data_IF_938684745163
#
_entry.id   IF_938684745163
#
_cell.length_a   1.000
_cell.length_b   1.000
_cell.length_c   1.000
_cell.angle_alpha   90.00
_cell.angle_beta   90.00
_cell.angle_gamma   90.00
#
_symmetry.space_group_name_H-M   'P 1'
#
loop_
_entity.id
_entity.type
_entity.pdbx_description
1 polymer ?
#
# COMPACT_ATOMS: atom_id res chain seq x y z
N UNK A 1 -28.24 -18.56 38.78
CA UNK A 1 -27.01 -17.89 37.86
C UNK A 1 -27.11 -18.49 36.85
N UNK A 2 -27.05 -19.70 36.99
CA UNK A 2 -27.05 -20.51 35.56
C UNK A 2 -28.58 -20.95 34.55
N UNK A 3 -30.24 -20.42 35.16
CA UNK A 3 -30.92 -20.36 34.19
C UNK A 3 -30.90 -18.89 33.22
N UNK A 4 -30.65 -17.91 34.29
CA UNK A 4 -30.37 -16.89 33.14
C UNK A 4 -29.31 -16.60 31.87
N UNK A 5 -27.73 -17.59 32.35
CA UNK A 5 -27.41 -17.38 31.30
C UNK A 5 -27.95 -18.01 29.81
N UNK A 6 -28.39 -19.25 30.19
CA UNK A 6 -29.05 -20.49 29.47
C UNK A 6 -29.83 -19.66 28.44
N UNK A 7 -31.21 -18.91 29.51
CA UNK A 7 -31.96 -18.00 28.70
C UNK A 7 -31.34 -16.88 27.48
N UNK A 8 -30.48 -16.64 28.15
CA UNK A 8 -29.26 -15.53 26.99
C UNK A 8 -28.45 -16.32 25.91
N UNK A 9 -28.19 -17.48 25.63
CA UNK A 9 -27.31 -17.86 25.34
C UNK A 9 -28.64 -18.82 24.27
N UNK A 10 -29.72 -18.87 24.62
CA UNK A 10 -30.98 -19.03 23.59
C UNK A 10 -31.36 -17.78 22.88
N UNK A 11 -31.75 -17.24 23.62
CA UNK A 11 -32.18 -15.64 22.93
C UNK A 11 -30.82 -14.97 21.60
N UNK A 12 -29.27 -14.91 21.74
CA UNK A 12 -28.49 -15.41 21.26
C UNK A 12 -28.30 -15.99 19.59
N UNK A 13 -28.90 -17.10 20.45
CA UNK A 13 -28.75 -18.28 19.02
C UNK A 13 -30.19 -17.93 17.97
N UNK A 14 -30.96 -17.37 18.97
CA UNK A 14 -32.41 -16.80 18.04
C UNK A 14 -31.66 -16.09 17.09
N UNK A 15 -31.55 -14.65 17.31
CA UNK A 15 -31.27 -13.59 17.05
C UNK A 15 -29.67 -13.51 16.01
N UNK A 16 -29.28 -14.81 15.95
CA UNK A 16 -28.15 -14.88 15.30
C UNK A 16 -28.52 -15.64 14.21
N UNK A 17 -29.78 -16.77 14.48
CA UNK A 17 -30.57 -17.64 13.51
C UNK A 17 -31.37 -16.39 12.64
N UNK A 18 -31.85 -15.44 13.13
CA UNK A 18 -32.80 -14.51 12.77
C UNK A 18 -31.96 -13.40 11.34
N UNK A 19 -31.24 -13.19 12.22
CA UNK A 19 -30.41 -12.29 11.15
C UNK A 19 -29.31 -12.71 10.13
N UNK A 20 -28.96 -14.15 10.43
CA UNK A 20 -28.66 -15.53 9.12
C UNK A 20 -29.71 -15.20 7.73
N UNK A 21 -30.71 -15.34 8.42
CA UNK A 21 -31.99 -15.50 7.76
C UNK A 21 -32.60 -14.40 7.28
N UNK A 22 -32.32 -13.13 7.59
CA UNK A 22 -32.28 -12.27 7.00
C UNK A 22 -30.99 -11.94 5.57
N UNK A 23 -30.47 -12.26 6.29
CA UNK A 23 -28.87 -11.76 5.31
C UNK A 23 -28.89 -12.77 4.45
N UNK A 24 -29.33 -14.31 4.55
CA UNK A 24 -28.51 -15.06 3.37
C UNK A 24 -29.43 -15.48 2.29
N UNK A 25 -30.86 -15.32 2.11
CA UNK A 25 -31.45 -15.70 0.97
C UNK A 25 -31.91 -14.36 0.24
N UNK A 26 -32.38 -12.97 0.68
CA UNK A 26 -32.52 -11.82 0.09
C UNK A 26 -31.19 -11.36 -0.54
N UNK A 27 -30.05 -11.33 0.36
CA UNK A 27 -28.67 -10.92 -0.33
C UNK A 27 -28.37 -11.80 -1.49
N UNK A 28 -28.43 -13.39 -1.21
CA UNK A 28 -27.51 -14.16 -2.26
C UNK A 28 -28.67 -13.73 -3.57
N UNK A 29 -30.06 -13.65 -3.67
CA UNK A 29 -31.29 -13.05 -4.50
C UNK A 29 -30.47 -12.33 -5.23
N UNK A 30 -29.94 -10.97 -4.84
CA UNK A 30 -29.64 -9.57 -4.86
C UNK A 30 -28.22 -9.73 -5.79
N UNK A 31 -27.62 -10.76 -4.76
CA UNK A 31 -25.54 -11.15 -5.52
C UNK A 31 -26.07 -11.66 -6.74
N UNK A 32 -26.81 -12.66 -6.92
CA UNK A 32 -27.05 -13.55 -8.09
C UNK A 32 -27.79 -12.97 -9.29
N UNK A 33 -28.40 -11.68 -8.81
CA UNK A 33 -28.86 -10.85 -9.81
C UNK A 33 -27.71 -10.22 -10.31
N UNK A 34 -27.36 -9.64 -9.29
CA UNK A 34 -25.73 -8.75 -10.06
C UNK A 34 -24.52 -9.30 -10.69
N UNK A 35 -24.69 -10.91 -9.93
CA UNK A 35 -23.70 -11.56 -10.72
C UNK A 35 -23.59 -11.73 -12.32
N UNK A 36 -24.80 -11.95 -13.40
CA UNK A 36 -24.74 -12.01 -14.49
C UNK A 36 -24.00 -10.39 -14.86
N UNK A 37 -24.47 -9.63 -14.54
CA UNK A 37 -23.94 -7.90 -14.96
C UNK A 37 -22.71 -7.79 -14.68
N UNK A 38 -21.62 -7.83 -13.62
CA UNK A 38 -20.82 -8.11 -13.06
C UNK A 38 -19.86 -9.09 -13.94
N UNK A 39 -20.04 -10.48 -14.32
CA UNK A 39 -19.37 -11.60 -15.01
C UNK A 39 -19.53 -10.36 -16.59
N UNK A 40 -20.64 -9.97 -16.93
CA UNK A 40 -20.29 -9.51 -18.45
C UNK A 40 -19.74 -7.79 -18.59
N UNK A 41 -19.09 -7.48 -17.38
CA UNK A 41 -18.59 -6.49 -17.55
C UNK A 41 -17.06 -6.71 -16.90
N UNK A 42 -16.73 -8.08 -16.60
CA UNK A 42 -15.77 -8.66 -16.04
C UNK A 42 -14.82 -9.22 -17.98
N UNK A 43 -15.73 -10.24 -18.26
CA UNK A 43 -15.91 -10.91 -20.05
C UNK A 43 -15.58 -9.46 -21.41
N UNK A 44 -16.56 -8.06 -20.69
CA UNK A 44 -15.80 -6.97 -21.27
C UNK A 44 -14.58 -6.12 -21.25
N UNK A 45 -13.50 -7.06 -20.47
CA UNK A 45 -12.50 -6.41 -19.88
C UNK A 45 -11.70 -8.03 -20.65
N UNK A 46 -11.52 -7.59 -22.04
CA UNK A 46 -11.04 -8.67 -23.25
C UNK A 46 -9.63 -8.82 -22.58
N UNK A 47 -8.86 -9.99 -22.93
CA UNK A 47 -7.63 -10.41 -22.48
C UNK A 47 -7.04 -9.41 -23.24
N UNK A 48 -7.14 -8.62 -24.43
CA UNK A 48 -6.40 -7.55 -25.07
C UNK A 48 -6.64 -6.19 -24.23
N UNK A 49 -7.26 -6.19 -23.56
CA UNK A 49 -7.54 -4.74 -22.68
C UNK A 49 -6.34 -5.31 -21.64
N UNK A 50 -6.25 -6.17 -21.08
CA UNK A 50 -5.99 -6.70 -19.62
C UNK A 50 -4.10 -5.90 -20.59
N UNK A 51 -3.61 -7.15 -21.28
CA UNK A 51 -2.31 -7.10 -21.63
C UNK A 51 -1.95 -5.58 -22.12
N UNK A 52 -3.24 -5.13 -22.82
CA UNK A 52 -2.55 -3.47 -23.67
C UNK A 52 -2.22 -2.59 -21.83
N UNK A 53 -2.93 -2.57 -20.67
CA UNK A 53 -3.03 -1.94 -19.36
C UNK A 53 -1.48 -3.05 -18.68
N UNK A 54 -1.04 -3.82 -18.74
CA UNK A 54 0.30 -4.53 -18.40
C UNK A 54 1.05 -4.21 -19.04
N UNK A 55 1.15 -3.78 -20.89
CA UNK A 55 2.03 -3.37 -21.19
C UNK A 55 2.37 -1.77 -21.03
N UNK A 56 1.34 -1.21 -20.94
CA UNK A 56 1.02 0.47 -20.19
C UNK A 56 2.12 0.87 -19.59
N UNK A 57 1.94 -0.46 -18.32
CA UNK A 57 2.92 -0.33 -17.00
C UNK A 57 3.91 -0.50 -17.39
N UNK A 58 4.37 -1.46 -17.99
CA UNK A 58 6.12 -2.12 -18.04
C UNK A 58 6.51 -0.37 -19.22
N UNK A 59 5.66 -0.48 -19.76
CA UNK A 59 6.51 1.08 -20.69
C UNK A 59 6.54 2.48 -20.08
N UNK A 60 5.60 2.56 -18.81
CA UNK A 60 5.73 3.61 -17.95
C UNK A 60 7.13 3.42 -16.77
N UNK A 61 7.12 2.30 -16.56
CA UNK A 61 8.10 1.43 -15.17
C UNK A 61 9.50 1.96 -15.73
N UNK A 62 9.77 1.28 -17.18
CA UNK A 62 11.04 1.57 -18.03
C UNK A 62 11.37 2.87 -17.99
N UNK A 63 10.55 4.09 -18.63
CA UNK A 63 10.63 5.24 -18.43
C UNK A 63 11.20 5.63 -17.30
N UNK A 64 10.85 5.48 -15.94
CA UNK A 64 11.02 6.07 -14.90
C UNK A 64 12.18 5.61 -14.40
N UNK A 65 12.77 4.25 -14.33
CA UNK A 65 13.86 3.77 -14.06
C UNK A 65 15.42 4.12 -14.92
N UNK A 66 14.96 4.47 -16.00
CA UNK A 66 15.64 5.54 -17.17
C UNK A 66 16.26 6.65 -17.02
N UNK A 67 15.65 7.19 -15.68
CA UNK A 67 16.28 8.54 -15.11
C UNK A 67 17.57 8.45 -14.31
N UNK A 68 18.29 9.12 -15.01
CA UNK A 68 19.97 8.89 -13.90
C UNK A 68 19.72 9.31 -12.52
N UNK A 69 18.89 10.35 -11.95
CA UNK A 69 18.84 10.31 -10.59
C UNK A 69 17.17 10.93 -10.52
N UNK A 70 16.39 10.63 -8.84
CA UNK A 70 15.46 11.42 -8.61
C UNK A 70 15.66 12.59 -8.16
N UNK A 71 14.49 13.63 -8.21
CA UNK A 71 14.44 14.58 -7.11
C UNK A 71 14.00 14.30 -6.37
N UNK A 72 13.87 14.84 -4.96
CA UNK A 72 12.72 14.52 -3.47
C UNK A 72 11.65 14.36 -3.99
N UNK A 73 10.81 15.20 -4.87
CA UNK A 73 9.60 15.37 -4.75
C UNK A 73 9.42 14.00 -5.48
N UNK A 74 9.81 13.54 -6.87
CA UNK A 74 9.85 12.69 -7.74
C UNK A 74 9.81 11.24 -7.50
N UNK A 75 10.93 10.90 -6.31
CA UNK A 75 11.03 9.14 -5.46
C UNK A 75 9.57 9.22 -4.63
N UNK A 76 8.56 9.91 -3.90
CA UNK A 76 7.38 10.04 -3.82
C UNK A 76 6.43 9.53 -4.84
N UNK A 77 6.33 10.02 -5.75
CA UNK A 77 5.35 9.24 -7.03
C UNK A 77 6.38 8.03 -7.35
N UNK A 78 7.59 8.12 -7.48
CA UNK A 78 8.20 6.60 -7.59
C UNK A 78 7.68 5.70 -7.19
N UNK A 79 7.77 5.35 -5.64
CA UNK A 79 7.35 5.03 -4.38
C UNK A 79 5.97 4.49 -4.98
N UNK A 80 4.90 5.30 -5.25
CA UNK A 80 3.36 5.00 -5.34
C UNK A 80 3.30 4.08 -6.47
N UNK A 81 4.05 4.93 -7.78
CA UNK A 81 4.48 3.95 -8.75
C UNK A 81 4.65 2.19 -9.05
N UNK A 82 5.65 2.48 -8.36
CA UNK A 82 6.03 1.17 -7.96
C UNK A 82 5.05 0.03 -7.09
N UNK A 83 4.55 0.30 -6.03
CA UNK A 83 3.52 -0.35 -5.26
C UNK A 83 2.41 -0.41 -6.04
N UNK A 84 1.78 -0.05 -7.09
CA UNK A 84 0.52 -0.19 -7.76
C UNK A 84 1.34 -1.01 -8.99
N UNK A 85 2.20 -1.62 -9.34
CA UNK A 85 3.14 -2.38 -10.35
C UNK A 85 3.19 -3.46 -9.33
N UNK A 86 3.64 -3.69 -8.09
CA UNK A 86 3.52 -4.89 -7.23
C UNK A 86 2.11 -5.44 -6.97
N UNK A 87 1.22 -4.38 -6.84
CA UNK A 87 0.15 -4.80 -6.26
C UNK A 87 -0.84 -5.51 -7.61
N UNK A 88 -0.42 -5.04 -9.20
CA UNK A 88 -1.32 -5.38 -10.25
C UNK A 88 -0.40 -6.79 -10.24
N UNK A 89 0.92 -7.12 -10.68
CA UNK A 89 1.82 -8.63 -10.30
C UNK A 89 0.99 -9.20 -9.29
N UNK A 90 1.02 -9.06 -8.27
CA UNK A 90 0.27 -9.88 -7.03
C UNK A 90 -0.95 -10.53 -8.11
N UNK A 91 -2.03 -9.49 -8.31
CA UNK A 91 -3.24 -9.66 -8.64
C UNK A 91 -3.74 -10.61 -10.24
N UNK A 92 -2.47 -10.06 -11.15
CA UNK A 92 -2.53 -11.00 -12.18
C UNK A 92 -1.67 -12.02 -12.38
N UNK A 93 -1.50 -12.68 -11.09
CA UNK A 93 -0.39 -13.89 -11.01
C UNK A 93 0.83 -13.95 -11.65
N UNK A 94 1.41 -12.83 -12.01
CA UNK A 94 1.84 -12.94 -13.23
C UNK A 94 3.66 -13.33 -13.15
N UNK A 95 3.51 -13.84 -11.62
CA UNK A 95 5.01 -14.47 -10.44
C UNK A 95 5.72 -15.53 -11.25
N UNK A 96 4.55 -16.63 -11.67
CA UNK A 96 4.87 -17.73 -12.14
C UNK A 96 5.97 -17.73 -13.35
N UNK A 97 6.24 -16.88 -14.02
CA UNK A 97 7.11 -16.51 -14.88
C UNK A 97 8.16 -16.00 -14.54
N UNK A 98 8.44 -15.55 -13.21
CA UNK A 98 9.88 -14.50 -13.13
C UNK A 98 9.90 -14.87 -11.64
N UNK A 99 11.03 -15.80 -11.20
CA UNK A 99 11.78 -15.40 -10.19
C UNK A 99 12.35 -14.28 -9.55
N UNK A 100 11.38 -13.39 -9.03
CA UNK A 100 11.41 -11.94 -8.83
C UNK A 100 12.39 -12.18 -7.66
N UNK A 101 13.76 -11.77 -8.24
CA UNK A 101 14.83 -11.32 -7.67
C UNK A 101 15.16 -10.86 -6.08
N UNK A 102 15.30 -10.65 -5.14
CA UNK A 102 15.31 -10.60 -3.68
C UNK A 102 15.54 -8.97 -3.68
N UNK A 103 16.16 -8.22 -4.54
CA UNK A 103 16.78 -7.16 -5.30
C UNK A 103 15.23 -6.05 -5.14
N UNK A 104 14.63 -6.50 -5.81
CA UNK A 104 13.50 -5.64 -5.96
C UNK A 104 12.18 -5.58 -4.37
N UNK A 105 12.70 -6.53 -3.76
CA UNK A 105 12.01 -6.30 -2.33
C UNK A 105 13.32 -5.11 -1.77
N UNK A 106 13.94 -5.35 -2.21
CA UNK A 106 15.13 -3.96 -1.34
C UNK A 106 14.88 -2.69 -1.54
N UNK A 107 14.93 -2.88 -2.64
CA UNK A 107 14.66 -1.56 -3.31
C UNK A 107 13.00 -0.68 -2.55
N UNK A 108 12.21 -1.41 -3.02
CA UNK A 108 10.83 -1.18 -2.42
C UNK A 108 11.07 -0.73 -0.59
N UNK A 109 11.74 -1.59 0.20
CA UNK A 109 11.73 -1.58 1.28
C UNK A 109 12.59 -0.60 1.91
N UNK A 110 13.47 0.32 1.13
CA UNK A 110 14.40 1.20 0.99
C UNK A 110 13.50 2.64 0.68
N UNK A 111 12.82 2.32 0.02
CA UNK A 111 11.86 3.77 -0.54
C UNK A 111 10.09 3.91 0.31
N UNK A 112 10.26 2.65 1.55
CA UNK A 112 9.37 2.53 2.18
C UNK A 112 9.91 3.30 3.35
N UNK A 113 11.07 3.18 3.95
CA UNK A 113 11.75 3.55 5.14
C UNK A 113 12.16 4.87 5.28
N UNK A 114 12.62 5.43 3.82
CA UNK A 114 12.92 6.68 3.50
C UNK A 114 11.14 7.71 3.71
N UNK A 115 10.66 7.16 3.45
CA UNK A 115 9.26 7.91 3.24
C UNK A 115 8.35 7.84 4.64
N UNK A 116 8.86 6.94 6.05
CA UNK A 116 8.34 6.86 6.86
C UNK A 116 9.27 8.03 7.48
N UNK A 117 10.33 8.12 7.33
CA UNK A 117 11.58 9.43 8.05
C UNK A 117 10.61 10.29 7.57
N UNK A 118 10.42 10.87 6.07
CA UNK A 118 9.71 12.37 5.79
C UNK A 118 7.95 12.53 6.45
N UNK A 119 7.21 11.85 6.50
CA UNK A 119 6.59 11.56 7.48
C UNK A 119 6.54 11.61 8.85
N UNK A 120 7.45 11.35 9.46
CA UNK A 120 8.00 12.01 11.05
C UNK A 120 8.66 12.74 11.17
N UNK A 121 9.23 13.28 10.11
CA UNK A 121 10.07 14.91 10.08
C UNK A 121 8.85 15.38 9.94
N UNK A 122 7.68 15.68 9.29
CA UNK A 122 6.80 16.63 8.60
C UNK A 122 5.86 16.65 10.51
N UNK A 123 5.47 15.19 10.99
CA UNK A 123 4.91 15.05 12.18
C UNK A 123 5.56 16.15 13.33
N UNK A 124 6.97 16.04 13.34
CA UNK A 124 7.87 16.94 14.30
C UNK A 124 7.74 18.18 14.06
N UNK A 125 7.90 18.95 12.67
CA UNK A 125 7.68 19.83 12.42
C UNK A 125 6.22 20.80 13.03
N UNK A 126 5.21 19.48 13.16
CA UNK A 126 3.76 20.07 13.66
C UNK A 126 4.25 20.67 14.98
N UNK A 127 4.82 19.24 15.68
CA UNK A 127 4.85 19.21 17.27
C UNK A 127 5.60 20.62 17.47
N UNK A 128 6.88 21.04 16.80
CA UNK A 128 7.74 21.89 17.39
C UNK A 128 6.68 23.50 17.23
N UNK A 129 5.71 23.53 16.19
CA UNK A 129 5.21 24.35 15.57
C UNK A 129 4.05 24.92 17.03
N UNK A 130 3.64 23.74 17.75
CA UNK A 130 2.70 23.52 18.59
C UNK A 130 3.08 24.23 19.68
N UNK A 131 3.20 25.27 20.29
CA UNK A 131 3.21 26.31 21.36
C UNK A 131 2.86 25.57 22.89
N UNK A 132 1.93 24.06 22.37
CA UNK A 132 1.65 23.47 23.97
C UNK A 132 2.95 22.36 24.92
N UNK A 133 4.41 22.35 24.12
CA UNK A 133 5.13 21.79 24.46
C UNK A 133 6.12 22.24 25.10
N UNK A 134 6.60 21.71 26.28
CA UNK A 134 7.50 22.38 27.25
C UNK A 134 8.86 23.16 26.39
N UNK A 135 9.81 23.93 26.82
CA UNK A 135 11.19 24.11 25.83
C UNK A 135 12.15 22.93 25.80
N UNK A 136 11.99 22.30 26.76
CA UNK A 136 13.19 21.08 27.34
C UNK A 136 12.45 19.79 26.13
N UNK A 137 11.45 19.26 25.90
CA UNK A 137 10.67 18.77 25.44
C UNK A 137 11.21 19.14 23.85
N UNK A 138 10.84 20.65 23.57
CA UNK A 138 10.81 21.01 22.06
C UNK A 138 12.64 21.13 22.01
N UNK A 139 13.51 21.07 22.58
CA UNK A 139 14.81 21.26 22.20
C UNK A 139 15.55 19.40 21.90
N UNK A 140 14.57 18.56 22.47
CA UNK A 140 14.82 17.06 21.89
C UNK A 140 14.27 16.83 20.77
N UNK A 141 12.64 17.19 20.52
CA UNK A 141 12.24 17.36 19.59
C UNK A 141 12.94 17.45 18.11
N UNK A 142 13.49 18.60 18.61
CA UNK A 142 14.52 19.30 17.45
C UNK A 142 15.59 18.16 17.41
N UNK A 143 16.45 18.23 18.62
CA UNK A 143 17.68 17.11 18.00
C UNK A 143 17.63 15.85 17.29
N UNK A 144 16.02 14.98 17.56
CA UNK A 144 15.66 13.89 17.56
C UNK A 144 14.86 14.49 15.42
N UNK A 145 14.56 15.72 14.93
CA UNK A 145 14.42 15.70 14.38
C UNK A 145 15.77 15.94 13.28
N UNK A 146 16.92 15.86 13.67
CA UNK A 146 17.96 16.26 12.76
C UNK A 146 18.49 15.01 12.55
N UNK A 147 18.66 14.20 13.42
CA UNK A 147 18.75 12.82 13.24
C UNK A 147 18.22 12.11 12.24
N UNK A 148 16.67 11.78 12.25
CA UNK A 148 16.01 11.43 11.11
C UNK A 148 16.49 12.24 9.75
N UNK A 149 16.12 13.31 9.64
CA UNK A 149 16.58 14.02 8.53
C UNK A 149 18.24 13.42 7.86
N UNK A 150 19.06 13.36 9.03
CA UNK A 150 20.20 12.87 8.27
C UNK A 150 20.25 11.60 7.72
N UNK A 151 19.55 10.58 8.72
CA UNK A 151 18.66 9.31 8.11
C UNK A 151 18.34 9.47 6.77
N UNK A 152 17.04 10.29 6.58
CA UNK A 152 16.37 10.47 5.42
C UNK A 152 17.09 10.63 4.24
N UNK A 153 18.24 11.32 3.93
CA UNK A 153 19.14 12.40 3.49
C UNK A 153 19.89 11.42 3.09
N UNK A 154 20.70 10.16 3.67
CA UNK A 154 21.45 8.95 3.82
C UNK A 154 20.76 7.87 3.02
N UNK A 155 19.77 7.30 3.30
CA UNK A 155 18.78 6.53 2.39
C UNK A 155 18.61 7.48 1.52
N UNK A 156 18.12 8.35 0.67
CA UNK A 156 17.56 9.47 -0.16
C UNK A 156 19.02 8.63 -1.36
N UNK A 157 20.11 8.94 -1.26
CA UNK A 157 21.23 9.23 -1.67
C UNK A 157 21.75 7.47 -1.83
N UNK A 158 21.70 6.33 -1.05
CA UNK A 158 21.90 4.71 -1.25
C UNK A 158 20.93 4.60 -2.50
N UNK A 159 19.53 5.18 -2.22
CA UNK A 159 18.21 4.74 -3.24
C UNK A 159 18.55 5.37 -4.72
N UNK A 160 19.70 6.35 -4.86
CA UNK A 160 19.61 6.70 -6.02
C UNK A 160 21.19 6.83 -6.50
N UNK A 161 22.32 6.07 -6.09
CA UNK A 161 23.04 5.38 -6.32
C UNK A 161 22.87 3.59 -6.38
N UNK A 162 21.99 3.40 -5.94
CA UNK A 162 21.10 2.08 -6.65
C UNK A 162 20.82 2.06 -8.01
N UNK A 163 19.81 2.87 -8.18
CA UNK A 163 19.02 2.94 -8.92
C UNK A 163 19.73 3.07 -10.60
N UNK A 164 20.99 3.62 -11.05
CA UNK A 164 21.72 3.21 -12.38
C UNK A 164 22.56 1.96 -12.08
N UNK A 165 22.33 0.88 -11.56
CA UNK A 165 23.00 -0.03 -11.47
C UNK A 165 21.78 -1.08 -11.73
N UNK A 166 20.66 -0.83 -11.38
CA UNK A 166 19.64 -1.76 -11.84
C UNK A 166 18.65 -1.64 -13.27
N UNK A 167 19.70 -0.99 -13.93
CA UNK A 167 19.22 -0.53 -15.37
C UNK A 167 20.20 -1.51 -15.99
N UNK A 168 21.51 -2.50 -15.85
CA UNK A 168 21.78 -3.34 -16.89
C UNK A 168 21.42 -4.41 -16.30
N UNK A 169 20.66 -5.20 -16.09
CA UNK A 169 19.99 -6.40 -16.28
C UNK A 169 18.03 -6.88 -16.33
#
# INVERSE_FOLDING_TARGET
>A
IQSYSCRLKKREEKERKDFFSITNKRFIKKLKQKYPIIIRFLKKTRAKKANRYLNKITKEKKKIISKNAFKKKQIHAFRKRLKVHQYNTKIFDLNQQSKLVPEKITLSDMLGEWHDCEVVIALLKKAIKSKKTISRETKQLVAIKKLILLKSDLLFNKINGTLPYHTLL
#
